data_IF_141626192723
#
_entry.id   IF_141626192723
#
_cell.length_a   1.000
_cell.length_b   1.000
_cell.length_c   1.000
_cell.angle_alpha   90.00
_cell.angle_beta   90.00
_cell.angle_gamma   90.00
#
_symmetry.space_group_name_H-M   'P 1'
#
loop_
_entity.id
_entity.type
_entity.pdbx_description
1 polymer ?
#
# COMPACT_ATOMS: atom_id res chain seq x y z
N UNK A 1 -21.81 7.54 22.68
CA UNK A 1 -21.58 8.63 22.51
C UNK A 1 -22.37 9.45 23.13
N UNK A 2 -22.77 9.41 24.27
CA UNK A 2 -22.57 10.87 25.22
C UNK A 2 -21.39 11.14 25.39
N UNK A 3 -20.85 12.24 25.67
CA UNK A 3 -19.49 12.71 26.04
C UNK A 3 -18.63 13.33 25.42
N UNK A 4 -18.70 12.59 23.97
CA UNK A 4 -18.04 13.18 22.81
C UNK A 4 -18.38 14.35 22.55
N UNK A 5 -17.04 15.11 22.76
CA UNK A 5 -17.13 16.76 22.35
C UNK A 5 -16.54 16.92 20.87
N UNK A 6 -15.78 16.01 20.51
CA UNK A 6 -15.29 15.85 19.32
C UNK A 6 -14.93 14.82 18.58
N UNK A 7 -14.77 14.66 17.29
CA UNK A 7 -14.33 13.64 16.82
C UNK A 7 -12.95 14.06 15.31
N UNK A 8 -12.25 13.43 14.80
CA UNK A 8 -11.02 13.87 13.90
C UNK A 8 -11.50 12.11 13.45
N UNK A 9 -11.36 12.31 12.39
CA UNK A 9 -11.02 11.25 11.51
C UNK A 9 -9.81 11.40 10.16
N UNK A 10 -9.41 10.10 10.27
CA UNK A 10 -8.18 9.95 9.48
C UNK A 10 -8.71 10.18 8.16
N UNK A 11 -7.61 10.87 7.08
CA UNK A 11 -8.00 10.73 6.17
C UNK A 11 -8.09 9.43 4.80
N UNK A 12 -7.25 9.00 4.63
CA UNK A 12 -7.00 7.64 3.68
C UNK A 12 -7.47 6.34 4.79
N UNK A 13 -7.82 5.51 3.70
CA UNK A 13 -8.01 4.60 4.04
C UNK A 13 -9.53 4.61 5.46
N UNK A 14 -9.75 5.89 5.92
CA UNK A 14 -10.94 5.92 6.82
C UNK A 14 -11.67 6.72 6.15
N UNK A 15 -12.01 7.92 6.05
CA UNK A 15 -12.91 8.70 4.99
C UNK A 15 -13.10 8.17 3.33
N UNK A 16 -11.72 8.44 2.99
CA UNK A 16 -11.28 7.55 1.03
C UNK A 16 -10.87 6.61 1.07
N UNK A 17 -12.06 5.57 0.54
CA UNK A 17 -11.27 4.35 0.50
C UNK A 17 -10.83 4.30 -0.83
N UNK A 18 -9.87 3.81 -1.20
CA UNK A 18 -9.17 3.37 -1.93
C UNK A 18 -9.40 2.22 -2.44
N UNK A 19 -9.01 1.75 -3.81
CA UNK A 19 -9.06 0.43 -4.51
C UNK A 19 -7.43 -0.25 -3.81
N UNK A 20 -7.41 -1.33 -3.40
CA UNK A 20 -6.11 -1.70 -3.15
C UNK A 20 -5.33 -2.27 -4.43
N UNK A 21 -5.92 -2.70 -5.43
CA UNK A 21 -5.44 -3.13 -6.56
C UNK A 21 -5.06 -1.63 -7.26
N UNK A 22 -5.40 -0.73 -7.69
CA UNK A 22 -4.54 0.54 -8.03
C UNK A 22 -3.43 1.22 -7.34
N UNK A 23 -4.31 1.51 -6.20
CA UNK A 23 -3.24 2.39 -5.26
C UNK A 23 -1.98 1.52 -4.65
N UNK A 24 -1.88 0.15 -4.46
CA UNK A 24 -1.01 -0.32 -3.77
C UNK A 24 0.17 -0.72 -5.13
N UNK A 25 -0.60 -0.77 -6.07
CA UNK A 25 0.15 -1.34 -7.34
C UNK A 25 1.45 0.42 -7.68
N UNK A 26 0.41 0.97 -7.28
CA UNK A 26 1.03 2.25 -7.92
C UNK A 26 2.26 2.96 -6.62
N UNK A 27 1.84 2.67 -4.99
CA UNK A 27 2.87 2.57 -4.62
C UNK A 27 3.87 1.48 -4.57
N UNK A 28 4.04 0.77 -4.72
CA UNK A 28 4.84 -0.39 -5.07
C UNK A 28 5.73 -0.08 -6.22
N UNK A 29 4.94 -0.04 -7.74
CA UNK A 29 5.72 0.28 -8.91
C UNK A 29 6.76 1.91 -8.36
N UNK A 30 6.62 2.81 -7.68
CA UNK A 30 6.87 4.30 -7.78
C UNK A 30 8.30 3.63 -6.38
N UNK A 31 8.06 2.54 -5.68
CA UNK A 31 8.85 1.93 -4.48
C UNK A 31 10.28 1.51 -4.88
N UNK A 32 9.99 0.35 -5.79
CA UNK A 32 10.93 -0.17 -6.77
C UNK A 32 11.73 0.41 -7.76
N UNK A 33 11.13 1.58 -8.33
CA UNK A 33 11.92 2.76 -9.28
C UNK A 33 12.72 3.32 -8.38
N UNK A 34 12.38 3.85 -7.38
CA UNK A 34 13.22 4.87 -6.50
C UNK A 34 14.36 3.92 -5.72
N UNK A 35 14.20 2.80 -5.18
CA UNK A 35 15.12 1.31 -5.02
C UNK A 35 16.37 1.58 -5.84
N UNK A 36 15.77 1.09 -7.02
CA UNK A 36 16.94 0.40 -7.95
C UNK A 36 17.32 2.17 -8.50
N UNK A 37 16.62 3.14 -9.09
CA UNK A 37 17.72 4.26 -9.49
C UNK A 37 18.04 5.17 -8.62
N UNK A 38 17.54 5.66 -7.79
CA UNK A 38 18.25 6.60 -6.31
C UNK A 38 19.26 5.75 -4.99
N UNK A 39 18.57 4.59 -5.18
CA UNK A 39 19.42 3.79 -3.82
C UNK A 39 20.30 2.70 -4.38
N UNK A 40 20.49 2.58 -5.44
CA UNK A 40 21.63 1.56 -6.41
C UNK A 40 21.03 0.48 -6.03
N UNK A 41 19.90 0.02 -5.80
CA UNK A 41 19.55 -1.34 -5.53
C UNK A 41 19.66 -2.71 -7.15
N UNK A 42 19.56 -3.45 -6.77
CA UNK A 42 19.84 -4.63 -7.65
C UNK A 42 19.28 -4.43 -8.92
N UNK A 43 18.95 -4.36 -10.09
CA UNK A 43 17.99 -4.22 -11.21
C UNK A 43 17.01 -5.25 -11.39
N UNK A 44 17.19 -6.42 -11.25
CA UNK A 44 16.43 -7.36 -11.09
C UNK A 44 14.85 -7.24 -10.11
N UNK A 45 15.16 -6.41 -9.71
CA UNK A 45 13.61 -5.69 -8.64
C UNK A 45 12.72 -5.10 -9.78
N UNK A 46 13.38 -4.80 -10.29
CA UNK A 46 12.50 -4.64 -12.01
C UNK A 46 11.73 -5.17 -12.76
N UNK A 47 11.62 -6.91 -12.11
CA UNK A 47 11.33 -8.04 -13.32
C UNK A 47 10.36 -8.61 -12.05
N UNK A 48 9.89 -7.93 -10.89
CA UNK A 48 9.43 -8.50 -10.34
C UNK A 48 7.80 -7.99 -9.89
N UNK A 49 6.54 -8.55 -9.61
CA UNK A 49 5.67 -8.40 -9.97
C UNK A 49 4.65 -8.59 -8.65
N UNK A 50 4.40 -7.40 -8.52
CA UNK A 50 2.85 -6.92 -7.41
C UNK A 50 1.85 -7.46 -7.39
N UNK A 51 1.26 -8.50 -6.86
CA UNK A 51 0.29 -9.10 -6.32
C UNK A 51 -0.36 -8.70 -4.99
N UNK A 52 -1.14 -7.79 -5.40
CA UNK A 52 -2.20 -7.37 -4.42
C UNK A 52 -2.64 -8.20 -3.37
N UNK A 53 -3.17 -9.33 -3.90
CA UNK A 53 -4.38 -10.36 -3.51
C UNK A 53 -3.59 -11.15 -2.28
N UNK A 54 -2.10 -11.27 -2.37
CA UNK A 54 -1.28 -12.03 -1.32
C UNK A 54 -1.86 -11.65 0.46
N UNK A 55 -1.79 -9.93 0.21
CA UNK A 55 -2.11 -9.35 1.43
C UNK A 55 -3.46 -9.69 1.77
N UNK A 56 -3.41 -10.21 3.12
CA UNK A 56 -4.66 -10.60 4.08
C UNK A 56 -5.23 -11.83 3.52
N UNK A 57 -4.72 -12.94 3.14
CA UNK A 57 -4.79 -14.40 3.01
C UNK A 57 -4.22 -15.05 4.21
N UNK A 58 -4.93 -15.15 5.27
CA UNK A 58 -4.50 -15.90 6.35
C UNK A 58 -4.34 -17.06 5.63
N UNK A 59 -3.06 -17.75 6.08
CA UNK A 59 -3.06 -19.25 5.75
C UNK A 59 -3.82 -20.15 6.46
N UNK A 60 -5.40 -20.58 6.39
CA UNK A 60 -6.31 -21.21 7.16
C UNK A 60 -5.56 -22.68 6.73
N UNK A 61 -4.68 -22.79 8.07
CA UNK A 61 -4.93 -24.43 8.36
C UNK A 61 -6.83 -24.87 8.60
#
# INVERSE_FOLDING_TARGET
MKGIVAVGFDMDYTLAQYKPETFETLAYNGTIKKLVYHLGYPQQLLEWKFDWTLYGKRTGS
#
